data_IF_170124211847
#
_entry.id   IF_170124211847
#
_cell.length_a   1.000
_cell.length_b   1.000
_cell.length_c   1.000
_cell.angle_alpha   90.00
_cell.angle_beta   90.00
_cell.angle_gamma   90.00
#
_symmetry.space_group_name_H-M   'P 1'
#
loop_
_entity.id
_entity.type
_entity.pdbx_description
1 polymer ?
#
# COMPACT_ATOMS: atom_id res chain seq x y z
N UNK A 1 -10.95 -7.11 31.32
CA UNK A 1 -11.92 -6.80 30.36
C UNK A 1 -11.99 -6.58 29.03
N UNK A 2 -10.78 -7.35 28.50
CA UNK A 2 -10.72 -6.67 26.84
C UNK A 2 -12.05 -6.28 26.08
N UNK A 3 -12.07 -5.38 25.92
CA UNK A 3 -13.41 -5.03 24.99
C UNK A 3 -12.94 -5.34 23.71
N UNK A 4 -12.82 -6.06 22.61
CA UNK A 4 -12.49 -6.80 21.65
C UNK A 4 -13.55 -5.90 20.72
N UNK A 5 -13.83 -4.99 20.78
CA UNK A 5 -14.98 -3.83 20.00
C UNK A 5 -14.31 -4.51 17.91
N UNK A 6 -14.78 -5.16 17.68
CA UNK A 6 -14.25 -6.13 16.33
C UNK A 6 -14.48 -4.97 15.31
N UNK A 7 -13.82 -3.98 15.05
CA UNK A 7 -13.52 -2.98 14.44
C UNK A 7 -13.46 -3.83 12.79
N UNK A 8 -14.25 -3.23 11.85
CA UNK A 8 -14.50 -3.75 10.38
C UNK A 8 -13.19 -3.67 9.87
N UNK A 9 -12.67 -4.15 9.24
CA UNK A 9 -11.15 -4.18 8.53
C UNK A 9 -10.70 -2.92 7.39
N UNK A 10 -11.70 -2.24 7.00
CA UNK A 10 -12.44 -1.43 6.17
C UNK A 10 -12.31 -0.02 7.30
N UNK A 11 -12.82 0.28 8.39
CA UNK A 11 -12.14 0.84 9.36
C UNK A 11 -10.75 1.12 9.74
N UNK A 12 -10.09 -0.20 10.06
CA UNK A 12 -8.80 -0.38 10.11
C UNK A 12 -7.93 0.18 9.00
N UNK A 13 -8.29 0.32 8.01
CA UNK A 13 -7.53 0.80 6.64
C UNK A 13 -7.75 2.21 6.55
N UNK A 14 -8.74 2.99 7.05
CA UNK A 14 -8.89 3.93 7.12
C UNK A 14 -8.70 4.71 8.23
N UNK A 15 -8.23 4.53 9.25
CA UNK A 15 -7.48 4.90 10.22
C UNK A 15 -5.92 4.94 9.49
N UNK A 16 -5.48 3.57 9.05
CA UNK A 16 -4.18 3.53 8.79
C UNK A 16 -3.78 4.37 7.62
N UNK A 17 -4.68 4.97 6.56
CA UNK A 17 -4.59 6.06 5.47
C UNK A 17 -4.37 7.17 6.17
N UNK A 18 -5.71 7.59 7.14
CA UNK A 18 -5.05 8.98 7.73
C UNK A 18 -3.91 9.26 8.50
N UNK A 19 -3.53 7.97 9.07
CA UNK A 19 -2.08 8.31 9.73
C UNK A 19 -1.11 8.54 8.80
N UNK A 20 -0.85 7.60 7.55
CA UNK A 20 -0.37 7.88 6.72
C UNK A 20 -0.05 9.25 6.16
N UNK A 21 -1.19 9.51 6.01
CA UNK A 21 -1.13 10.93 5.26
C UNK A 21 -1.18 12.56 6.16
N UNK A 22 -1.28 12.25 7.54
CA UNK A 22 -1.09 13.27 8.48
C UNK A 22 0.10 13.01 8.52
N UNK A 23 1.48 12.08 8.64
CA UNK A 23 2.46 11.86 9.18
C UNK A 23 2.88 11.68 10.60
N UNK A 24 1.24 12.29 11.52
CA UNK A 24 1.28 11.62 12.79
C UNK A 24 0.34 10.75 13.43
N UNK A 25 1.16 9.48 13.58
CA UNK A 25 0.65 8.58 13.77
C UNK A 25 0.35 8.43 15.34
N UNK A 26 0.26 9.63 16.22
CA UNK A 26 0.43 9.33 17.52
C UNK A 26 -1.30 9.82 17.84
N UNK A 27 -0.99 11.31 16.96
CA UNK A 27 -2.56 11.80 17.40
C UNK A 27 -3.53 11.17 16.49
N UNK A 28 -3.16 10.57 15.35
CA UNK A 28 -4.23 9.26 14.77
C UNK A 28 -4.53 8.39 15.54
N UNK A 29 -3.78 8.03 16.43
CA UNK A 29 -3.97 7.16 17.45
C UNK A 29 -4.92 6.94 18.57
N UNK A 30 -4.75 8.62 19.54
CA UNK A 30 -5.08 8.64 20.25
C UNK A 30 -6.55 9.34 19.67
N UNK A 31 -6.97 10.41 18.59
CA UNK A 31 -8.50 10.52 17.92
C UNK A 31 -8.84 9.19 17.90
N UNK A 32 -8.73 7.86 17.24
CA UNK A 32 -8.96 6.92 17.26
C UNK A 32 -9.29 5.90 18.23
N UNK A 33 -8.68 6.22 19.03
CA UNK A 33 -8.79 5.24 20.73
C UNK A 33 -7.98 4.28 20.29
N UNK A 34 -6.85 3.89 19.36
CA UNK A 34 -6.27 3.09 19.47
C UNK A 34 -4.85 3.01 19.65
N UNK A 35 -4.08 1.60 20.34
CA UNK A 35 -2.59 1.88 20.76
C UNK A 35 -1.94 1.62 19.25
N UNK A 36 -0.57 2.54 18.87
CA UNK A 36 0.14 2.26 18.24
C UNK A 36 0.67 1.10 17.70
N UNK A 37 0.83 0.03 18.69
CA UNK A 37 1.23 -1.17 18.13
C UNK A 37 0.04 -2.08 17.58
N UNK A 38 -1.30 -1.46 17.49
CA UNK A 38 -2.44 -1.82 16.60
C UNK A 38 -2.12 -1.18 15.50
N UNK A 39 -1.76 0.30 15.16
CA UNK A 39 -1.77 0.59 13.78
C UNK A 39 -0.68 0.34 13.17
N UNK A 40 0.67 -0.08 13.83
CA UNK A 40 1.89 -1.06 13.62
C UNK A 40 1.39 -1.84 12.57
N UNK A 41 1.01 -2.71 13.37
CA UNK A 41 0.28 -3.86 12.56
C UNK A 41 -0.68 -3.73 11.54
N UNK A 42 -1.36 -3.08 11.65
CA UNK A 42 -2.53 -2.50 10.92
C UNK A 42 -1.84 -1.99 9.45
N UNK A 43 -1.07 -1.38 9.53
CA UNK A 43 0.14 -0.38 9.08
C UNK A 43 0.82 -1.53 7.58
N UNK A 44 1.69 -2.26 8.89
CA UNK A 44 2.42 -3.91 8.45
C UNK A 44 1.91 -4.74 7.25
N UNK A 45 0.26 -5.03 7.82
CA UNK A 45 -0.86 -5.63 6.85
C UNK A 45 -1.39 -5.23 5.99
N UNK A 46 -1.52 -3.95 5.78
CA UNK A 46 -1.75 -3.57 4.45
C UNK A 46 -0.73 -3.36 3.73
N UNK A 47 0.42 -2.46 3.84
CA UNK A 47 1.67 -2.78 3.02
C UNK A 47 1.94 -4.02 2.62
N UNK A 48 2.01 -5.38 3.78
CA UNK A 48 2.11 -6.71 3.04
C UNK A 48 1.28 -6.57 1.67
N UNK A 49 -0.38 -6.66 2.22
CA UNK A 49 -1.23 -6.68 1.27
C UNK A 49 -1.21 -5.98 -0.35
N UNK A 50 -0.93 -5.31 -0.19
CA UNK A 50 -0.57 -4.26 -1.58
C UNK A 50 1.25 -4.60 -2.16
N UNK A 51 1.89 -5.20 -1.72
CA UNK A 51 2.90 -5.45 -2.47
C UNK A 51 2.60 -7.30 -2.58
N UNK A 52 2.01 -7.92 -2.57
CA UNK A 52 1.49 -9.24 -2.55
C UNK A 52 0.90 -8.98 -4.08
N UNK A 53 -0.29 -8.16 -4.00
CA UNK A 53 -1.22 -7.73 -4.80
C UNK A 53 0.04 -7.59 -6.20
N UNK A 54 0.55 -6.26 -6.05
CA UNK A 54 1.75 -6.22 -6.84
C UNK A 54 2.58 -7.04 -8.03
N UNK A 55 2.92 -7.99 -6.91
CA UNK A 55 3.88 -9.47 -6.77
C UNK A 55 3.08 -9.98 -8.22
N UNK A 56 1.92 -9.98 -7.28
CA UNK A 56 0.68 -10.90 -8.21
C UNK A 56 0.40 -10.22 -10.03
N UNK A 57 0.33 -8.68 -9.93
CA UNK A 57 0.45 -8.40 -11.33
C UNK A 57 1.68 -8.38 -12.25
N UNK A 58 2.65 -8.57 -11.50
CA UNK A 58 4.19 -8.52 -11.96
C UNK A 58 4.03 -10.51 -12.70
N UNK A 59 3.52 -10.87 -12.37
CA UNK A 59 3.67 -13.06 -12.11
C UNK A 59 2.42 -12.53 -13.68
N UNK A 60 1.25 -12.00 -13.33
CA UNK A 60 0.77 -11.84 -14.45
C UNK A 60 1.20 -11.33 -16.03
N UNK A 61 1.78 -10.17 -15.65
CA UNK A 61 2.63 -9.75 -16.50
C UNK A 61 3.51 -10.27 -17.34
N UNK A 62 4.47 -11.31 -16.13
CA UNK A 62 5.65 -12.51 -16.79
C UNK A 62 4.89 -13.37 -17.57
N UNK A 63 3.88 -14.17 -17.13
CA UNK A 63 3.27 -15.31 -17.89
C UNK A 63 2.75 -14.75 -19.12
N UNK A 64 2.02 -13.80 -18.81
CA UNK A 64 1.50 -13.20 -20.81
C UNK A 64 2.67 -13.11 -21.54
N UNK A 65 2.37 -14.02 -22.65
CA UNK A 65 2.90 -14.03 -23.92
C UNK A 65 3.13 -12.36 -24.73
N UNK A 66 2.33 -11.76 -23.95
CA UNK A 66 1.47 -10.31 -24.75
C UNK A 66 2.67 -9.56 -24.39
N UNK A 67 3.78 -8.22 -24.80
CA UNK A 67 3.97 -7.38 -24.88
C UNK A 67 3.80 -6.22 -23.17
N UNK A 68 4.38 -6.32 -22.08
CA UNK A 68 4.38 -5.40 -21.00
C UNK A 68 3.28 -4.49 -21.12
N UNK A 69 3.35 -3.69 -21.79
CA UNK A 69 2.47 -2.27 -22.36
C UNK A 69 1.22 -2.09 -22.33
N UNK A 70 0.79 -3.60 -22.96
CA UNK A 70 -0.08 -3.86 -23.56
C UNK A 70 -1.13 -4.91 -22.88
N UNK A 71 -0.25 -5.80 -21.55
CA UNK A 71 -1.03 -6.29 -20.39
C UNK A 71 -1.11 -5.31 -19.29
N UNK A 72 -0.31 -4.11 -19.20
CA UNK A 72 -0.18 -2.86 -18.03
C UNK A 72 -1.82 -2.12 -18.68
N UNK A 73 -1.81 -2.28 -20.20
CA UNK A 73 -3.17 -1.50 -20.39
C UNK A 73 -4.62 -2.23 -20.15
N UNK A 74 -4.23 -3.53 -20.23
CA UNK A 74 -5.54 -4.39 -19.52
C UNK A 74 -5.85 -4.67 -18.14
N UNK A 75 -4.76 -4.32 -17.30
CA UNK A 75 -5.02 -4.56 -16.15
C UNK A 75 -5.37 -2.99 -15.54
N UNK A 76 -5.14 -2.07 -16.35
CA UNK A 76 -5.57 -0.54 -15.97
C UNK A 76 -4.48 -0.05 -15.37
N UNK A 77 -3.43 -0.55 -15.46
CA UNK A 77 -1.69 -0.42 -14.95
C UNK A 77 -0.86 1.12 -15.47
N UNK A 78 -0.80 1.88 -15.18
CA UNK A 78 0.31 2.59 -15.37
C UNK A 78 1.30 1.95 -15.53
N UNK A 79 1.71 2.04 -16.88
CA UNK A 79 3.03 1.35 -18.08
C UNK A 79 4.54 2.23 -16.73
N UNK A 80 4.68 3.24 -16.70
CA UNK A 80 5.17 3.78 -15.74
C UNK A 80 5.60 3.48 -14.35
N UNK A 81 4.55 3.44 -13.67
CA UNK A 81 4.07 2.66 -12.32
C UNK A 81 4.95 1.26 -12.48
N UNK A 82 4.66 0.18 -13.42
CA UNK A 82 4.61 -0.70 -13.87
C UNK A 82 6.71 -1.32 -13.35
N UNK A 83 6.87 -0.03 -14.10
CA UNK A 83 8.41 -0.72 -14.49
C UNK A 83 9.14 -0.15 -13.61
N UNK A 84 8.95 1.13 -12.70
CA UNK A 84 9.01 1.57 -11.27
C UNK A 84 9.07 0.24 -10.43
N UNK A 85 8.04 -0.40 -10.27
CA UNK A 85 7.88 -1.18 -9.55
C UNK A 85 9.35 -2.46 -9.71
N UNK A 86 9.08 -2.93 -10.81
CA UNK A 86 10.56 -4.08 -11.31
C UNK A 86 11.66 -3.81 -10.86
N UNK A 87 11.64 -2.34 -11.17
CA UNK A 87 13.02 -1.72 -11.00
C UNK A 87 13.29 -1.90 -9.37
N UNK A 88 12.97 -1.52 -8.12
CA UNK A 88 12.71 -1.37 -7.16
C UNK A 88 12.72 -2.54 -6.24
N UNK A 89 11.75 -3.74 -7.38
CA UNK A 89 12.06 -5.30 -6.46
C UNK A 89 13.15 -6.08 -6.77
N UNK A 90 13.65 -5.67 -8.22
CA UNK A 90 15.45 -6.33 -8.58
C UNK A 90 16.48 -5.69 -7.74
N UNK A 91 16.32 -4.14 -7.16
CA UNK A 91 17.13 -3.74 -6.06
C UNK A 91 17.20 -4.05 -4.41
N UNK A 92 15.56 -3.92 -4.39
CA UNK A 92 15.75 -4.39 -2.54
C UNK A 92 14.67 -5.29 -1.84
N UNK A 93 14.04 -5.84 -3.12
CA UNK A 93 12.62 -6.14 -2.65
C UNK A 93 11.47 -5.48 -2.64
N UNK A 94 10.46 -5.55 -2.33
CA UNK A 94 9.35 -4.90 -2.24
C UNK A 94 8.79 -4.18 -1.30
N UNK A 95 9.82 -3.18 -0.73
CA UNK A 95 9.58 -2.36 0.28
C UNK A 95 8.31 -1.39 -0.64
N UNK A 96 7.01 -1.17 0.09
CA UNK A 96 5.96 -0.82 -0.58
C UNK A 96 6.51 0.59 0.43
N UNK A 97 6.97 1.76 0.01
CA UNK A 97 7.33 3.09 0.99
C UNK A 97 5.74 3.44 -0.57
N UNK A 98 5.23 3.50 0.85
CA UNK A 98 3.63 4.31 0.22
C UNK A 98 4.06 5.17 -0.28
N UNK A 99 3.14 5.44 -1.88
CA UNK A 99 3.39 6.50 -2.26
C UNK A 99 2.72 7.78 -1.69
N UNK A 100 3.04 8.28 -0.68
CA UNK A 100 2.62 9.91 -0.02
C UNK A 100 1.82 10.32 -1.65
N UNK A 101 1.16 10.83 -1.37
CA UNK A 101 0.63 11.56 -2.89
C UNK A 101 1.16 12.50 -3.83
N UNK A 102 1.84 12.38 -4.34
CA UNK A 102 2.76 13.58 -4.94
C UNK A 102 2.10 14.77 -5.84
N UNK A 103 0.68 15.08 -4.67
CA UNK A 103 0.32 16.60 -4.65
C UNK A 103 1.54 17.02 -4.26
N UNK A 104 1.78 18.68 -5.21
CA UNK A 104 2.99 19.10 -4.43
C UNK A 104 4.06 18.51 -5.40
N UNK A 105 4.33 18.23 -6.24
CA UNK A 105 4.79 18.71 -7.69
C UNK A 105 4.08 19.89 -8.57
N UNK A 106 4.04 20.95 -8.06
CA UNK A 106 3.89 22.28 -8.29
C UNK A 106 5.14 23.22 -8.20
N UNK A 107 5.52 23.17 -9.70
CA UNK A 107 6.63 24.08 -9.73
C UNK A 107 7.05 24.35 -10.63
#
# INVERSE_FOLDING_TARGET
MSKNTKRSPEEKMEIVLEGLQNDDISETCRKHGIYESQFNQWKKRLIGSAAEEKRKLMDIVEESTIPVKTTCEKLKLNSWRYYDWRKRYKAEGITISLPLPHALTAF
#
